data_IF_337255156335
#
_entry.id   IF_337255156335
#
_cell.length_a   1.000
_cell.length_b   1.000
_cell.length_c   1.000
_cell.angle_alpha   90.00
_cell.angle_beta   90.00
_cell.angle_gamma   90.00
#
_symmetry.space_group_name_H-M   'P 1'
#
loop_
_entity.id
_entity.type
_entity.pdbx_description
1 polymer ?
#
# COMPACT_ATOMS: atom_id res chain seq x y z
N UNK A 1 15.83 7.81 9.52
CA UNK A 1 14.89 7.25 10.43
C UNK A 1 14.14 8.49 8.95
N UNK A 2 13.02 8.12 8.15
CA UNK A 2 12.47 9.20 7.61
C UNK A 2 11.18 10.02 8.63
N UNK A 3 10.98 10.93 8.23
CA UNK A 3 10.43 11.73 9.50
C UNK A 3 8.85 11.48 9.10
N UNK A 4 8.36 11.06 8.08
CA UNK A 4 7.26 11.26 7.67
C UNK A 4 6.71 9.63 6.72
N UNK A 5 5.59 9.74 6.27
CA UNK A 5 5.17 8.38 5.67
C UNK A 5 4.36 9.40 4.45
N UNK A 6 4.07 8.15 3.49
CA UNK A 6 3.03 8.51 2.43
C UNK A 6 1.95 8.26 2.59
N UNK A 7 0.46 8.37 2.05
CA UNK A 7 -0.39 7.50 1.81
C UNK A 7 -0.53 6.74 0.40
N UNK A 8 -0.23 4.96 0.24
CA UNK A 8 -0.88 4.66 -1.14
C UNK A 8 -1.87 3.91 -0.98
N UNK A 9 -3.07 4.45 -2.16
CA UNK A 9 -4.09 3.32 -2.06
C UNK A 9 -4.31 2.26 -3.55
N UNK A 10 -4.16 0.90 -2.83
CA UNK A 10 -4.43 0.04 -3.93
C UNK A 10 -5.85 0.09 -4.13
N UNK A 11 -5.92 -0.23 -5.71
CA UNK A 11 -7.55 -0.74 -5.90
C UNK A 11 -7.39 -2.08 -6.45
N UNK A 12 -8.78 -2.76 -6.23
CA UNK A 12 -9.21 -3.96 -6.89
C UNK A 12 -9.60 -3.87 -8.16
N UNK A 13 -9.79 -4.47 -8.83
CA UNK A 13 -10.57 -4.46 -10.37
C UNK A 13 -12.43 -4.10 -9.99
N UNK A 14 -12.96 -3.83 -11.04
CA UNK A 14 -14.26 -4.00 -11.14
C UNK A 14 -14.91 -5.11 -11.01
N UNK A 15 -15.68 -5.29 -10.28
CA UNK A 15 -16.42 -6.68 -9.93
C UNK A 15 -15.57 -7.50 -8.56
N UNK A 16 -14.13 -7.24 -8.16
CA UNK A 16 -13.43 -7.93 -7.60
C UNK A 16 -13.91 -7.87 -6.39
N UNK A 17 -14.04 -9.09 -5.72
CA UNK A 17 -14.73 -9.34 -4.36
C UNK A 17 -13.20 -9.20 -3.39
N UNK A 18 -13.43 -8.86 -2.08
CA UNK A 18 -12.75 -8.01 -1.14
C UNK A 18 -11.77 -9.23 -1.00
N UNK A 19 -11.77 -10.45 -0.97
CA UNK A 19 -11.02 -12.30 -0.87
C UNK A 19 -10.10 -12.38 -2.29
N UNK A 20 -10.75 -11.94 -3.33
CA UNK A 20 -9.84 -11.91 -4.31
C UNK A 20 -8.99 -10.73 -4.58
N UNK A 21 -9.44 -9.50 -4.22
CA UNK A 21 -8.82 -8.85 -4.12
C UNK A 21 -7.46 -8.80 -3.08
N UNK A 22 -7.46 -9.14 -1.87
CA UNK A 22 -6.78 -9.40 -0.77
C UNK A 22 -5.97 -10.82 -1.30
N UNK A 23 -5.91 -11.57 -1.77
CA UNK A 23 -5.53 -12.95 -2.22
C UNK A 23 -4.48 -12.22 -3.31
N UNK A 24 -4.98 -11.41 -4.47
CA UNK A 24 -3.56 -10.46 -5.18
C UNK A 24 -3.04 -9.41 -4.47
N UNK A 25 -3.18 -8.71 -3.16
CA UNK A 25 -2.33 -7.92 -2.98
C UNK A 25 -1.51 -9.09 -1.88
N UNK A 26 -1.41 -10.05 -1.61
CA UNK A 26 -0.77 -10.89 -1.11
C UNK A 26 0.19 -11.82 -2.28
N UNK A 27 0.03 -12.06 -3.22
CA UNK A 27 1.21 -12.35 -3.96
C UNK A 27 1.94 -11.14 -4.60
N UNK A 28 1.01 -10.14 -4.61
CA UNK A 28 2.30 -8.28 -4.94
C UNK A 28 2.98 -8.63 -3.97
N UNK A 29 2.72 -8.22 -2.43
CA UNK A 29 3.82 -8.20 -1.39
C UNK A 29 5.35 -9.51 -1.39
N UNK A 30 3.92 -10.45 -1.02
CA UNK A 30 4.90 -11.40 -1.79
C UNK A 30 6.25 -11.67 -2.78
N UNK A 31 6.04 -10.99 -3.81
CA UNK A 31 7.41 -10.97 -4.78
C UNK A 31 7.86 -10.07 -4.45
N UNK A 32 7.30 -8.59 -4.17
CA UNK A 32 7.68 -7.33 -3.15
C UNK A 32 9.20 -8.10 -2.44
N UNK A 33 8.61 -8.43 -1.59
CA UNK A 33 9.55 -9.45 -0.25
C UNK A 33 10.35 -10.14 -0.89
N UNK A 34 10.72 -10.65 -1.52
CA UNK A 34 11.32 -12.08 -2.22
C UNK A 34 12.16 -10.95 -3.22
N UNK A 35 11.89 -10.22 -4.00
CA UNK A 35 12.84 -9.58 -5.01
C UNK A 35 13.91 -8.50 -4.60
N UNK A 36 12.87 -7.67 -3.90
CA UNK A 36 13.25 -6.11 -3.18
C UNK A 36 12.64 -5.81 -1.59
N UNK A 37 13.42 -6.49 -0.84
CA UNK A 37 13.36 -6.79 0.36
C UNK A 37 13.56 -5.69 1.28
N UNK A 38 14.34 -4.49 0.78
CA UNK A 38 14.92 -3.04 1.19
C UNK A 38 13.64 -2.29 0.76
N UNK A 39 13.03 -2.49 -0.67
CA UNK A 39 12.13 -1.82 -0.64
C UNK A 39 10.87 -2.06 0.41
N UNK A 40 10.47 -3.43 0.54
CA UNK A 40 9.58 -3.78 1.15
C UNK A 40 9.59 -3.38 2.70
N UNK A 41 11.00 -2.94 3.17
CA UNK A 41 11.05 -2.58 4.78
C UNK A 41 10.71 -0.97 4.32
N UNK A 42 10.39 -0.49 3.43
CA UNK A 42 9.56 1.09 3.29
C UNK A 42 8.04 0.79 3.94
N UNK A 43 7.69 -0.52 3.84
CA UNK A 43 6.00 -0.08 3.92
C UNK A 43 5.71 -0.46 5.44
N UNK A 44 5.48 0.57 5.90
CA UNK A 44 5.56 0.29 7.37
C UNK A 44 4.41 -0.46 7.78
N UNK A 45 2.84 0.33 7.08
CA UNK A 45 1.41 -0.28 7.86
C UNK A 45 0.88 -0.77 6.45
N UNK A 46 -0.36 -1.20 6.94
CA UNK A 46 -1.47 -1.73 6.10
C UNK A 46 -2.62 -1.02 6.80
N UNK A 47 -3.59 -0.48 6.20
CA UNK A 47 -5.45 -0.70 6.75
C UNK A 47 -5.99 -1.54 7.25
N UNK A 48 -6.54 -1.39 8.28
CA UNK A 48 -6.79 -3.05 8.95
C UNK A 48 -8.18 -3.78 8.33
N UNK A 49 -8.76 -2.55 7.56
CA UNK A 49 -10.08 -2.72 6.91
C UNK A 49 -9.87 -2.38 5.11
N UNK A 50 -10.80 -3.06 4.67
CA UNK A 50 -10.80 -2.80 3.35
C UNK A 50 -11.71 -2.15 3.33
N UNK A 51 -11.81 -0.61 2.36
CA UNK A 51 -12.13 0.00 1.72
C UNK A 51 -13.61 0.21 0.35
N UNK A 52 -14.04 1.15 0.05
CA UNK A 52 -14.78 1.16 -1.43
C UNK A 52 -14.42 2.42 -1.97
N UNK A 53 -14.03 2.52 -3.34
CA UNK A 53 -13.11 4.12 -4.11
C UNK A 53 -13.54 3.28 -5.03
N UNK A 54 -14.81 4.61 -5.33
CA UNK A 54 -15.60 4.97 -6.87
C UNK A 54 -15.89 3.30 -7.53
N UNK A 55 -16.14 2.39 -6.32
CA UNK A 55 -17.37 1.07 -6.34
C UNK A 55 -16.38 -0.25 -6.61
N UNK A 56 -14.60 0.36 -6.41
CA UNK A 56 -14.01 -0.78 -6.45
C UNK A 56 -13.30 -1.15 -4.63
N UNK A 57 -13.35 -2.30 -4.37
CA UNK A 57 -12.59 -2.23 -3.15
C UNK A 57 -11.21 -1.44 -3.20
N UNK A 58 -10.83 -1.49 -2.22
CA UNK A 58 -9.03 -0.30 -2.07
C UNK A 58 -8.86 -0.92 -0.44
N UNK A 59 -7.42 -0.77 -0.47
CA UNK A 59 -6.62 -0.78 0.26
C UNK A 59 -5.28 0.24 0.77
N UNK A 60 -5.44 0.83 1.75
CA UNK A 60 -4.51 1.37 2.06
C UNK A 60 -3.42 1.26 2.74
N UNK A 61 -1.78 1.56 2.49
CA UNK A 61 -0.73 1.48 2.90
C UNK A 61 -0.03 3.20 3.20
N UNK A 62 0.67 2.82 4.49
CA UNK A 62 1.74 3.88 4.46
C UNK A 62 3.09 3.28 4.53
N UNK A 63 3.46 3.76 3.58
CA UNK A 63 5.01 3.88 2.57
C UNK A 63 5.79 5.17 2.98
N UNK A 64 7.32 4.69 3.45
CA UNK A 64 8.40 5.71 3.35
C UNK A 64 8.31 6.63 2.09
N UNK A 65 8.99 7.66 2.03
CA UNK A 65 8.96 8.48 0.91
C UNK A 65 10.20 8.15 -0.78
N UNK A 66 10.63 7.30 -0.09
CA UNK A 66 12.11 6.61 -1.09
C UNK A 66 11.86 5.51 -1.68
N UNK A 67 10.22 5.24 -1.35
CA UNK A 67 10.31 3.56 -1.86
C UNK A 67 8.74 3.79 -2.59
N UNK A 68 8.23 4.94 -3.06
CA UNK A 68 7.49 5.28 -3.36
C UNK A 68 7.25 5.08 -5.06
N UNK A 69 8.70 5.98 -5.58
CA UNK A 69 8.61 5.48 -6.84
C UNK A 69 8.84 3.88 -7.42
N UNK A 70 9.64 3.19 -6.60
CA UNK A 70 9.87 1.97 -6.84
C UNK A 70 9.25 0.98 -6.91
N UNK A 71 8.04 1.34 -5.75
CA UNK A 71 6.71 0.57 -5.28
C UNK A 71 5.64 0.89 -6.68
N UNK A 72 5.47 2.18 -6.74
CA UNK A 72 4.56 2.69 -7.87
C UNK A 72 4.76 1.95 -9.58
N UNK A 73 6.54 1.66 -9.58
CA UNK A 73 6.62 1.14 -11.13
C UNK A 73 6.28 -0.43 -10.93
N UNK A 74 6.52 -1.13 -9.75
CA UNK A 74 6.18 -2.58 -9.57
C UNK A 74 4.67 -2.91 -9.55
N UNK A 75 3.76 -2.00 -9.33
CA UNK A 75 2.12 -1.82 -9.21
C UNK A 75 2.06 -2.16 -10.60
N UNK A 76 2.39 -0.87 -11.03
CA UNK A 76 2.24 -1.09 -12.71
C UNK A 76 2.55 -2.11 -13.49
N UNK A 77 3.63 -2.91 -13.44
CA UNK A 77 4.28 -3.64 -14.12
C UNK A 77 3.36 -5.08 -13.68
N UNK A 78 2.50 -5.03 -12.33
CA UNK A 78 2.11 -6.25 -12.04
C UNK A 78 0.66 -6.08 -12.35
N UNK A 79 0.07 -5.03 -13.08
CA UNK A 79 -1.20 -4.96 -13.30
C UNK A 79 -2.07 -4.51 -11.90
N UNK A 80 -1.31 -3.87 -10.33
CA UNK A 80 -2.16 -2.94 -9.63
C UNK A 80 -2.62 -1.85 -9.91
N UNK A 81 -3.77 -1.85 -9.81
CA UNK A 81 -3.90 0.06 -9.89
C UNK A 81 -4.00 0.06 -8.54
N UNK A 82 -3.67 1.86 -8.63
CA UNK A 82 -3.74 2.41 -7.21
C UNK A 82 -3.73 4.35 -7.60
N UNK A 83 -4.44 4.69 -6.61
CA UNK A 83 -4.41 6.50 -6.75
C UNK A 83 -2.78 7.14 -7.07
N UNK A 84 -2.81 7.87 -7.28
CA UNK A 84 -1.24 8.57 -7.55
C UNK A 84 -0.84 8.92 -6.19
N UNK A 85 0.39 8.58 -5.53
CA UNK A 85 0.75 8.52 -4.13
C UNK A 85 0.78 10.30 -4.16
N UNK A 86 0.09 11.04 -3.45
CA UNK A 86 0.25 12.96 -2.98
C UNK A 86 1.52 12.71 -1.99
N UNK A 87 2.25 13.20 -2.96
CA UNK A 87 3.65 13.75 -2.40
C UNK A 87 3.91 14.83 -1.54
N UNK A 88 2.82 15.60 -0.52
CA UNK A 88 2.42 16.71 -0.11
C UNK A 88 1.60 15.93 1.01
N UNK A 89 0.87 14.90 1.10
CA UNK A 89 0.15 14.60 2.63
C UNK A 89 1.26 13.69 3.16
N UNK A 90 1.76 13.99 4.27
CA UNK A 90 2.29 13.65 5.20
C UNK A 90 1.88 12.94 6.12
N UNK A 91 2.27 11.94 6.73
CA UNK A 91 1.69 11.06 8.29
C UNK A 91 2.71 10.90 8.73
N UNK A 92 2.62 11.27 9.80
CA UNK A 92 3.60 10.99 11.07
C UNK A 92 3.58 9.94 11.75
N UNK A 93 4.73 9.06 12.46
CA UNK A 93 4.32 7.46 13.03
C UNK A 93 3.23 7.58 13.66
N UNK A 94 3.14 8.79 14.29
CA UNK A 94 1.76 7.97 15.41
C UNK A 94 0.86 8.28 14.45
N UNK A 95 0.22 8.53 13.19
CA UNK A 95 -0.33 8.44 12.78
C UNK A 95 -0.22 7.11 11.79
N UNK A 96 0.59 6.83 11.33
CA UNK A 96 0.74 5.57 10.71
C UNK A 96 1.12 4.72 11.46
N UNK A 97 0.51 4.75 13.21
CA UNK A 97 0.60 3.71 13.93
C UNK A 97 -0.75 3.88 14.73
N UNK A 98 -1.94 4.33 14.26
CA UNK A 98 -2.99 4.11 14.68
C UNK A 98 -3.43 2.55 15.09
N UNK A 99 -4.80 2.97 15.33
CA UNK A 99 -6.02 1.71 15.61
C UNK A 99 -6.64 1.46 14.59
N UNK A 100 -5.95 2.08 13.85
CA UNK A 100 -7.09 1.76 12.13
C UNK A 100 -5.47 1.09 11.11
N UNK A 101 -4.61 1.18 11.27
CA UNK A 101 -3.37 0.50 10.85
C UNK A 101 -2.75 -1.00 11.42
N UNK A 102 -2.47 -1.76 10.73
CA UNK A 102 -1.72 -2.82 11.20
C UNK A 102 -0.34 -2.97 10.73
N UNK A 103 0.86 -2.39 11.66
CA UNK A 103 1.96 -2.20 11.42
C UNK A 103 2.70 -3.84 10.88
N UNK A 104 3.64 -3.43 9.89
CA UNK A 104 4.10 -4.68 9.25
C UNK A 104 5.41 -5.00 9.84
N UNK A 105 5.77 -6.29 11.08
CA UNK A 105 6.97 -6.15 11.61
C UNK A 105 7.97 -6.51 10.07
#
# INVERSE_FOLDING_TARGET
MHDYYLCLTLLGRADESESAFKSRLYAFWTHILRNRPDDYEGVYSEAVEFEEEAGRVSRQYMIQPNVADAIAADLTAHGVDFHPVDRDDHYSKAEASSSEWFQLD
#
